data_IF_931873302644
#
_entry.id   IF_931873302644
#
_cell.length_a   1.000
_cell.length_b   1.000
_cell.length_c   1.000
_cell.angle_alpha   90.00
_cell.angle_beta   90.00
_cell.angle_gamma   90.00
#
_symmetry.space_group_name_H-M   'P 1'
#
loop_
_entity.id
_entity.type
_entity.pdbx_description
1 polymer ?
#
# COMPACT_ATOMS: atom_id res chain seq x y z
N UNK A 1 -5.67 12.83 14.33
CA UNK A 1 -5.92 12.85 12.70
C UNK A 1 -7.00 11.34 13.03
N UNK A 2 -7.66 11.26 11.58
CA UNK A 2 -9.01 10.61 11.73
C UNK A 2 -8.23 8.96 11.51
N UNK A 3 -8.72 8.22 12.36
CA UNK A 3 -8.78 6.65 11.55
C UNK A 3 -8.93 6.12 10.09
N UNK A 4 -8.13 5.64 10.09
CA UNK A 4 -7.95 4.90 8.15
C UNK A 4 -9.11 4.15 8.03
N UNK A 5 -9.89 3.49 8.77
CA UNK A 5 -11.36 3.32 8.94
C UNK A 5 -12.64 3.57 8.42
N UNK A 6 -12.31 5.22 8.93
CA UNK A 6 -13.07 6.32 8.91
C UNK A 6 -12.97 7.03 7.94
N UNK A 7 -11.41 7.33 7.92
CA UNK A 7 -11.07 8.08 6.54
C UNK A 7 -11.50 7.54 4.97
N UNK A 8 -12.06 6.12 4.97
CA UNK A 8 -12.35 5.13 3.33
C UNK A 8 -13.54 6.00 3.58
N UNK A 9 -14.05 5.89 4.14
CA UNK A 9 -15.78 6.79 4.03
C UNK A 9 -15.56 8.30 2.87
N UNK A 10 -14.38 8.99 3.47
CA UNK A 10 -14.69 10.65 3.08
C UNK A 10 -14.38 11.14 1.44
N UNK A 11 -13.82 9.68 0.66
CA UNK A 11 -13.08 9.73 -0.44
C UNK A 11 -13.62 9.26 -1.31
N UNK A 12 -13.40 8.97 -2.79
CA UNK A 12 -13.99 8.30 -3.85
C UNK A 12 -13.06 6.64 -3.91
N UNK A 13 -13.26 5.60 -4.12
CA UNK A 13 -12.11 4.68 -4.29
C UNK A 13 -11.11 4.68 -4.84
N UNK A 14 -11.01 5.38 -6.03
CA UNK A 14 -9.77 5.74 -6.30
C UNK A 14 -8.69 6.50 -5.78
N UNK A 15 -9.33 7.52 -4.83
CA UNK A 15 -8.23 8.23 -4.19
C UNK A 15 -7.92 7.55 -2.61
N UNK A 16 -8.96 6.64 -2.46
CA UNK A 16 -8.07 5.96 -1.23
C UNK A 16 -7.49 4.80 -1.32
N UNK A 17 -7.29 4.14 -2.48
CA UNK A 17 -6.84 3.48 -3.31
C UNK A 17 -5.03 3.92 -3.75
N UNK A 18 -4.84 5.00 -4.52
CA UNK A 18 -3.78 5.74 -5.05
C UNK A 18 -3.19 6.32 -3.34
N UNK A 19 -4.13 7.49 -2.56
CA UNK A 19 -3.53 7.33 -1.14
C UNK A 19 -3.19 6.53 -0.10
N UNK A 20 -3.66 5.13 0.13
CA UNK A 20 -2.80 4.07 0.66
C UNK A 20 -1.92 3.37 -0.04
N UNK A 21 -1.55 3.39 -1.46
CA UNK A 21 -0.76 2.89 -2.13
C UNK A 21 0.92 4.28 -1.91
N UNK A 22 0.21 5.34 -1.68
CA UNK A 22 1.24 6.36 -1.56
C UNK A 22 2.21 6.46 0.24
N UNK A 23 0.82 6.13 1.07
CA UNK A 23 0.97 5.74 2.65
C UNK A 23 2.23 4.68 2.29
N UNK A 24 1.58 3.43 2.07
CA UNK A 24 2.54 2.09 2.20
C UNK A 24 4.04 2.56 1.66
N UNK A 25 4.40 3.43 0.43
CA UNK A 25 5.43 3.40 -0.40
C UNK A 25 6.22 4.49 1.00
N UNK A 26 5.68 5.59 1.43
CA UNK A 26 6.09 6.19 2.33
C UNK A 26 6.32 5.45 3.60
N UNK A 27 5.57 4.62 4.21
CA UNK A 27 6.04 3.76 5.38
C UNK A 27 7.06 2.80 4.98
N UNK A 28 7.25 2.44 4.12
CA UNK A 28 8.44 1.11 4.18
C UNK A 28 9.52 1.71 3.99
N UNK A 29 9.52 2.76 3.31
CA UNK A 29 10.89 3.65 2.73
C UNK A 29 11.04 4.27 4.14
N UNK A 30 10.31 4.66 5.02
CA UNK A 30 10.71 5.03 6.50
C UNK A 30 11.19 3.99 7.64
N UNK A 31 10.72 2.80 7.10
CA UNK A 31 11.23 1.52 7.18
C UNK A 31 12.57 1.51 7.27
N UNK A 32 13.07 1.50 6.21
CA UNK A 32 14.14 1.23 5.22
C UNK A 32 15.19 2.55 5.85
N UNK A 33 15.14 3.39 6.41
CA UNK A 33 15.51 4.28 6.79
C UNK A 33 16.18 3.97 8.72
N UNK A 34 14.98 3.53 9.09
CA UNK A 34 15.15 3.05 10.27
C UNK A 34 16.26 1.75 10.50
N UNK A 35 15.83 0.85 9.20
CA UNK A 35 17.13 -0.05 9.81
C UNK A 35 18.99 0.34 9.69
N UNK A 36 19.05 1.26 8.41
CA UNK A 36 20.24 2.05 8.42
C UNK A 36 20.44 2.98 9.65
N UNK A 37 19.40 3.14 10.45
CA UNK A 37 19.66 3.97 12.03
C UNK A 37 20.25 2.91 13.09
N UNK A 38 20.34 2.15 12.79
CA UNK A 38 20.13 0.20 13.47
C UNK A 38 19.10 -0.07 14.35
N UNK A 39 17.99 0.11 13.70
CA UNK A 39 16.66 -0.44 14.31
C UNK A 39 16.03 -2.00 13.19
N UNK A 40 17.04 -2.96 13.37
CA UNK A 40 16.82 -4.00 13.18
C UNK A 40 15.52 -4.65 12.99
N UNK A 41 14.56 -4.23 13.76
CA UNK A 41 13.30 -4.80 13.96
C UNK A 41 12.02 -3.86 13.20
N UNK A 42 12.30 -2.76 12.54
CA UNK A 42 11.64 -1.90 11.77
C UNK A 42 10.61 -2.91 11.23
N UNK A 43 11.17 -2.93 9.69
CA UNK A 43 10.42 -3.97 8.85
C UNK A 43 9.06 -4.99 10.27
N UNK A 44 9.80 -5.87 11.09
CA UNK A 44 8.90 -7.01 11.70
C UNK A 44 7.84 -5.96 12.60
N UNK A 45 8.05 -4.77 13.06
CA UNK A 45 7.00 -3.85 13.78
C UNK A 45 6.23 -3.24 12.73
N UNK A 46 6.64 -3.04 11.32
CA UNK A 46 6.10 -1.92 10.23
C UNK A 46 4.70 -3.57 10.06
N UNK A 47 5.31 -4.77 9.80
CA UNK A 47 4.54 -6.07 9.31
C UNK A 47 3.40 -6.43 10.18
N UNK A 48 3.81 -5.91 11.69
CA UNK A 48 2.79 -5.93 12.58
C UNK A 48 1.26 -5.04 12.43
N UNK A 49 2.14 -3.69 12.08
CA UNK A 49 1.18 -2.68 11.87
C UNK A 49 -0.17 -3.18 10.93
N UNK A 50 0.96 -3.50 9.82
CA UNK A 50 -0.26 -3.79 8.50
C UNK A 50 -0.95 -4.72 8.84
N UNK A 51 -0.78 -5.55 9.61
CA UNK A 51 -1.83 -7.21 9.74
C UNK A 51 -3.01 -6.64 10.55
N UNK A 52 -2.58 -5.38 11.55
CA UNK A 52 -3.58 -4.68 12.47
C UNK A 52 -4.43 -3.82 11.28
N UNK A 53 -3.89 -3.28 10.34
CA UNK A 53 -4.70 -2.24 9.99
C UNK A 53 -5.73 -2.83 8.79
N UNK A 54 -4.94 -4.36 8.56
CA UNK A 54 -5.87 -4.74 7.24
C UNK A 54 -7.14 -5.92 8.27
N UNK A 55 -6.62 -6.07 9.36
CA UNK A 55 -8.36 -6.65 10.43
C UNK A 55 -9.11 -5.89 10.80
N UNK A 56 -8.57 -4.89 10.85
CA UNK A 56 -9.37 -3.71 10.82
C UNK A 56 -10.18 -3.32 9.42
N UNK A 57 -9.73 -3.21 8.50
CA UNK A 57 -10.75 -3.27 7.10
C UNK A 57 -11.35 -4.96 7.02
N UNK A 58 -11.03 -6.05 7.53
CA UNK A 58 -11.63 -7.06 7.20
C UNK A 58 -13.04 -6.81 8.10
N UNK A 59 -12.51 -6.68 9.10
CA UNK A 59 -13.81 -6.17 10.30
C UNK A 59 -15.04 -5.35 9.86
N UNK A 60 -14.81 -4.25 9.27
CA UNK A 60 -15.47 -3.26 8.22
C UNK A 60 -16.36 -4.11 7.57
N UNK A 61 -15.47 -4.91 6.35
CA UNK A 61 -16.75 -5.82 5.72
C UNK A 61 -17.39 -7.00 6.36
N UNK A 62 -16.91 -7.48 7.57
CA UNK A 62 -18.15 -9.06 8.23
C UNK A 62 -19.16 -7.30 8.96
N UNK A 63 -19.13 -5.81 8.77
CA UNK A 63 -20.46 -5.35 8.83
C UNK A 63 -21.40 -5.03 7.83
N UNK A 64 -22.58 -4.10 8.36
CA UNK A 64 -23.42 -3.69 7.10
C UNK A 64 -22.71 -2.45 6.73
N UNK A 65 -22.68 -3.21 5.47
CA UNK A 65 -21.71 -1.77 4.30
C UNK A 65 -22.91 -1.90 2.67
N UNK A 66 -23.14 -0.69 1.91
CA UNK A 66 -24.42 -0.66 0.89
C UNK A 66 -22.81 -1.34 0.27
N UNK A 67 -23.30 -1.67 -1.06
CA UNK A 67 -22.56 -2.78 -2.11
C UNK A 67 -21.03 -1.42 -2.85
N UNK A 68 -21.04 -0.33 -2.68
CA UNK A 68 -20.37 0.47 -3.47
C UNK A 68 -19.54 0.70 -2.17
N UNK A 69 -19.53 1.00 -1.22
CA UNK A 69 -18.22 0.83 -0.08
C UNK A 69 -18.02 -0.25 -0.20
N UNK A 70 -18.68 -1.96 0.09
CA UNK A 70 -18.18 -3.38 0.49
C UNK A 70 -17.30 -3.44 -0.95
N UNK A 71 -17.81 -3.11 -2.44
CA UNK A 71 -16.36 -3.06 -3.47
C UNK A 71 -15.52 -2.34 -3.08
N UNK A 72 -15.54 -1.40 -2.61
CA UNK A 72 -14.21 -0.40 -2.51
C UNK A 72 -13.51 -0.66 -1.03
N UNK A 73 -13.99 -1.44 -0.07
CA UNK A 73 -13.10 -2.22 0.68
C UNK A 73 -12.40 -3.22 0.52
N UNK A 74 -13.56 -4.37 -0.73
CA UNK A 74 -12.68 -5.09 -0.45
C UNK A 74 -11.66 -4.87 -1.38
N UNK A 75 -11.81 -3.97 -2.43
CA UNK A 75 -10.63 -3.58 -3.55
C UNK A 75 -9.64 -3.52 -2.80
N UNK A 76 -9.56 -2.52 -1.74
CA UNK A 76 -8.21 -2.10 -0.57
C UNK A 76 -7.88 -3.15 0.16
N UNK A 77 -8.69 -4.02 0.66
CA UNK A 77 -8.06 -5.07 1.29
C UNK A 77 -7.27 -5.92 0.13
N UNK A 78 -7.81 -5.99 -0.70
CA UNK A 78 -6.21 -6.30 -1.90
C UNK A 78 -5.04 -6.61 -1.81
N UNK A 79 -5.21 -4.98 -2.29
CA UNK A 79 -4.01 -4.24 -2.17
C UNK A 79 -3.27 -4.55 -1.01
N UNK A 80 -3.67 -4.24 0.13
CA UNK A 80 -3.30 -4.46 1.52
C UNK A 80 -2.78 -5.50 1.80
N UNK A 81 -3.16 -6.81 1.14
CA UNK A 81 -3.05 -7.92 1.17
C UNK A 81 -1.62 -8.21 0.42
N UNK A 82 -1.60 -7.65 -0.78
CA UNK A 82 -0.23 -7.89 -1.45
C UNK A 82 0.97 -6.97 -0.79
N UNK A 83 0.62 -5.95 -0.21
CA UNK A 83 1.72 -5.11 0.18
C UNK A 83 2.17 -5.71 1.62
N UNK A 84 1.18 -6.35 2.23
CA UNK A 84 1.77 -7.55 3.58
C UNK A 84 2.52 -8.51 3.06
N UNK A 85 2.15 -9.27 1.91
CA UNK A 85 3.13 -10.34 1.81
C UNK A 85 4.34 -9.75 1.30
N UNK A 86 4.54 -8.83 0.33
CA UNK A 86 5.71 -8.26 0.09
C UNK A 86 6.55 -8.33 1.47
N UNK A 87 5.64 -7.29 1.98
CA UNK A 87 7.06 -7.39 3.72
C UNK A 87 7.34 -8.61 4.25
N UNK A 88 6.14 -9.52 4.40
CA UNK A 88 6.69 -10.29 4.55
C UNK A 88 7.77 -11.42 4.01
N UNK A 89 7.54 -11.42 2.53
CA UNK A 89 9.07 -11.85 2.05
C UNK A 89 9.90 -11.36 1.75
N UNK A 90 9.80 -9.84 2.29
CA UNK A 90 11.27 -8.85 2.55
C UNK A 90 11.84 -9.89 4.12
N UNK A 91 11.26 -9.98 4.98
CA UNK A 91 11.78 -10.03 6.06
C UNK A 91 12.13 -11.55 6.33
N UNK A 92 11.38 -12.49 5.39
CA UNK A 92 12.40 -13.95 4.89
C UNK A 92 13.28 -14.37 4.13
N UNK A 93 13.74 -13.05 3.18
CA UNK A 93 14.76 -12.66 2.60
C UNK A 93 15.72 -12.19 3.18
N UNK A 94 15.28 -10.91 4.41
CA UNK A 94 16.23 -10.59 5.27
C UNK A 94 16.58 -9.32 4.57
N UNK A 95 16.04 -8.43 3.96
CA UNK A 95 16.06 -7.25 2.78
C UNK A 95 16.55 -6.25 3.79
N UNK A 96 17.70 -5.66 3.83
CA UNK A 96 17.58 -4.40 4.65
C UNK A 96 18.43 -3.24 3.49
N UNK A 97 18.17 -3.37 2.49
CA UNK A 97 19.12 -2.56 1.39
C UNK A 97 17.73 -2.01 0.37
N UNK A 98 17.12 -0.63 0.37
CA UNK A 98 16.23 -0.62 -0.23
C UNK A 98 16.12 -0.46 -1.90
N UNK A 99 17.63 -0.98 -1.95
CA UNK A 99 18.05 -0.78 -3.84
C UNK A 99 17.51 -2.28 -4.01
N UNK A 100 17.26 -3.37 -3.12
CA UNK A 100 16.86 -4.73 -3.73
C UNK A 100 15.87 -5.13 -4.78
N UNK A 101 16.44 -5.78 -5.51
CA UNK A 101 15.52 -6.28 -6.36
C UNK A 101 13.77 -6.21 -6.33
N UNK A 102 13.92 -7.01 -4.86
CA UNK A 102 12.42 -7.47 -4.36
C UNK A 102 11.42 -6.27 -4.06
N UNK A 103 11.96 -5.37 -3.49
CA UNK A 103 11.49 -3.84 -3.82
C UNK A 103 11.16 -3.51 -4.84
N UNK A 104 12.42 -2.63 -5.30
CA UNK A 104 12.48 -2.82 -6.31
C UNK A 104 11.76 -2.42 -7.65
N UNK A 105 11.25 -3.75 -7.71
CA UNK A 105 10.13 -4.69 -9.03
C UNK A 105 8.25 -4.29 -8.60
N UNK A 106 8.19 -4.24 -7.24
CA UNK A 106 6.49 -3.28 -6.95
C UNK A 106 6.88 -2.11 -7.74
N UNK A 107 5.02 -2.43 -7.85
CA UNK A 107 4.76 -0.25 -8.28
C UNK A 107 4.68 0.14 -7.06
N UNK A 108 4.81 0.98 -6.97
CA UNK A 108 5.67 2.18 -5.84
C UNK A 108 4.65 3.33 -6.46
N UNK A 109 3.92 4.00 -5.56
CA UNK A 109 3.03 5.69 -5.72
C UNK A 109 3.94 6.04 -4.97
N UNK A 110 4.01 7.57 -5.40
CA UNK A 110 4.70 8.60 -4.36
C UNK A 110 4.23 10.31 -4.95
N UNK A 111 4.39 10.63 -3.94
CA UNK A 111 3.66 12.16 -4.00
C UNK A 111 4.95 12.96 -4.11
N UNK A 112 5.16 13.62 -5.45
CA UNK A 112 6.24 14.99 -5.11
C UNK A 112 5.74 16.15 -4.93
N UNK A 113 6.40 16.27 -3.67
CA UNK A 113 6.11 17.63 -2.96
C UNK A 113 6.39 18.75 -4.20
N UNK A 114 7.43 19.14 -4.85
CA UNK A 114 7.75 19.98 -5.86
C UNK A 114 7.19 20.48 -7.15
N UNK A 115 6.64 18.74 -7.82
CA UNK A 115 5.94 19.07 -8.72
C UNK A 115 4.34 19.08 -8.57
N UNK A 116 4.10 18.33 -7.54
CA UNK A 116 2.64 18.88 -6.76
C UNK A 116 1.84 17.42 -7.64
N UNK A 117 2.72 16.87 -7.56
CA UNK A 117 1.98 15.47 -8.54
C UNK A 117 2.48 13.86 -7.99
N UNK A 118 1.55 12.89 -8.03
CA UNK A 118 1.97 11.87 -8.17
C UNK A 118 2.53 11.29 -9.46
N UNK A 119 3.61 10.11 -8.66
CA UNK A 119 4.20 9.39 -9.72
C UNK A 119 4.06 7.55 -9.18
N UNK A 120 4.36 7.05 -10.22
CA UNK A 120 4.35 5.35 -10.41
C UNK A 120 5.73 5.38 -10.53
N UNK A 121 6.37 4.60 -9.63
CA UNK A 121 7.83 4.01 -9.82
C UNK A 121 7.62 2.31 -10.04
N UNK A 122 8.97 1.77 -10.61
CA UNK A 122 9.10 0.57 -11.00
C UNK A 122 10.35 0.12 -11.66
N UNK A 123 10.95 -0.45 -10.63
CA UNK A 123 12.27 -0.64 -10.59
C UNK A 123 12.98 0.82 -11.06
N UNK A 124 13.94 0.93 -12.57
CA UNK A 124 14.59 2.59 -13.22
C UNK A 124 13.43 3.58 -13.47
N UNK A 125 11.92 2.84 -13.63
CA UNK A 125 11.29 3.91 -14.77
C UNK A 125 10.18 4.55 -13.75
N UNK A 126 9.70 5.61 -14.20
CA UNK A 126 8.57 6.76 -13.72
C UNK A 126 7.76 6.95 -14.65
N UNK A 127 6.64 6.79 -13.71
CA UNK A 127 5.00 7.23 -14.91
C UNK A 127 4.60 8.26 -13.99
N UNK A 128 4.56 9.41 -14.77
CA UNK A 128 3.47 10.88 -14.31
C UNK A 128 1.86 9.73 -14.14
N UNK A 129 1.40 9.63 -12.55
CA UNK A 129 -0.29 9.38 -12.60
C UNK A 129 -1.08 10.12 -13.32
N UNK A 130 -1.79 9.33 -14.12
CA UNK A 130 -2.43 10.92 -15.03
C UNK A 130 -4.38 10.90 -14.91
N UNK A 131 -4.38 10.20 -13.12
CA UNK A 131 -5.70 11.10 -12.57
C UNK A 131 -6.76 10.24 -13.02
N UNK A 132 -6.86 9.50 -14.10
CA UNK A 132 -8.14 9.08 -15.44
C UNK A 132 -8.77 7.72 -14.00
N UNK A 133 -10.06 8.47 -13.76
CA UNK A 133 -11.09 8.05 -12.60
C UNK A 133 -11.78 6.63 -13.69
N UNK A 134 -11.54 5.49 -13.19
CA UNK A 134 -11.69 4.23 -13.87
C UNK A 134 -12.94 3.66 -12.51
N UNK A 135 -13.06 4.17 -11.90
CA UNK A 135 -15.07 3.95 -11.39
C UNK A 135 -14.50 3.26 -9.76
N UNK A 136 -15.81 2.51 -9.34
CA UNK A 136 -15.21 1.76 -8.14
C UNK A 136 -15.30 0.13 -8.67
N UNK A 137 -14.22 -0.25 -9.74
CA UNK A 137 -14.52 -1.71 -9.98
C UNK A 137 -13.07 -2.64 -9.35
N UNK A 138 -13.92 -3.96 -8.94
CA UNK A 138 -13.04 -5.24 -8.21
C UNK A 138 -11.49 -4.84 -9.09
N UNK A 139 -11.11 -5.47 -8.64
CA UNK A 139 -9.58 -5.84 -8.62
C UNK A 139 -9.25 -7.51 -8.91
N UNK A 140 -8.41 -7.61 -9.41
CA UNK A 140 -7.99 -9.14 -9.76
C UNK A 140 -6.91 -9.41 -8.19
N UNK A 141 -6.72 -10.12 -7.50
CA UNK A 141 -5.42 -10.65 -7.22
C UNK A 141 -4.30 -10.26 -8.00
N UNK A 142 -3.44 -9.84 -6.94
CA UNK A 142 -2.06 -9.98 -7.65
C UNK A 142 -0.99 -11.24 -7.19
N UNK A 143 -0.72 -11.77 -8.20
CA UNK A 143 0.34 -12.86 -7.72
C UNK A 143 1.43 -12.64 -8.47
N UNK A 144 2.80 -13.66 -8.51
CA UNK A 144 3.54 -13.47 -8.64
C UNK A 144 3.85 -13.41 -10.59
N UNK A 145 2.98 -13.93 -11.37
CA UNK A 145 3.04 -13.47 -12.32
C UNK A 145 2.88 -12.65 -12.75
N UNK A 146 2.16 -11.87 -12.06
CA UNK A 146 1.47 -10.17 -12.88
C UNK A 146 2.29 -9.30 -11.85
N UNK A 147 3.20 -9.40 -10.74
CA UNK A 147 3.23 -8.51 -10.15
C UNK A 147 4.86 -8.18 -10.68
#
# INVERSE_FOLDING_TARGET
DKPREEWIFDYAAQIILTGSQIWWTTDVNGAFVRIEEGFSNAFREYNKKQIVQLNALINLLLGHLNDQDREKITTLCLIDLHARDVISKMLNLKIENINEFTWQSQLRHRWDPKDNNCYANICDARFKYQYEYLGNKSRLVITPLTD
#
